data_IF_096149008297
#
_entry.id   IF_096149008297
#
_cell.length_a   1.000
_cell.length_b   1.000
_cell.length_c   1.000
_cell.angle_alpha   90.00
_cell.angle_beta   90.00
_cell.angle_gamma   90.00
#
_symmetry.space_group_name_H-M   'P 1'
#
loop_
_entity.id
_entity.type
_entity.pdbx_description
1 polymer ?
#
# COMPACT_ATOMS: atom_id res chain seq x y z
N UNK A 1 4.51 3.71 32.46
CA UNK A 1 5.62 3.75 31.74
C UNK A 1 6.07 2.97 30.69
N UNK A 2 6.69 3.87 29.72
CA UNK A 2 7.21 3.07 28.79
C UNK A 2 8.67 2.59 28.92
N UNK A 3 8.94 1.66 28.27
CA UNK A 3 10.50 1.38 28.61
C UNK A 3 11.13 0.81 26.58
N UNK A 4 11.92 2.00 26.71
CA UNK A 4 12.56 1.99 24.77
C UNK A 4 13.46 1.44 24.87
N UNK A 5 14.29 0.50 23.76
CA UNK A 5 15.52 0.20 23.39
C UNK A 5 15.79 -0.22 22.07
N UNK A 6 16.80 0.24 20.94
CA UNK A 6 16.65 0.24 19.66
C UNK A 6 16.27 -1.35 19.06
N UNK A 7 16.81 -2.07 20.05
CA UNK A 7 17.07 -3.52 19.45
C UNK A 7 15.66 -4.35 19.85
N UNK A 8 15.24 -4.00 20.70
CA UNK A 8 13.38 -4.71 20.78
C UNK A 8 12.23 -4.25 21.41
N UNK A 9 10.86 -4.36 20.66
CA UNK A 9 10.13 -3.78 20.74
C UNK A 9 9.60 -3.17 22.73
N UNK A 10 9.26 -1.80 22.56
CA UNK A 10 8.97 -0.80 23.64
C UNK A 10 7.68 -1.70 24.05
N UNK A 11 8.10 -1.44 25.75
CA UNK A 11 7.60 -2.59 26.60
C UNK A 11 6.87 -1.50 27.82
N UNK A 12 5.48 -2.05 27.61
CA UNK A 12 4.59 -1.02 28.78
C UNK A 12 4.83 -1.54 30.24
N UNK A 13 5.01 -0.64 31.30
CA UNK A 13 4.78 -1.19 32.26
C UNK A 13 3.29 -0.54 32.83
N UNK A 14 2.81 -1.41 33.30
CA UNK A 14 1.46 -1.03 34.10
C UNK A 14 1.38 -1.54 35.63
N UNK A 15 0.97 -0.75 36.48
CA UNK A 15 0.42 -0.67 38.05
C UNK A 15 -1.31 -1.67 37.60
N UNK A 16 -1.49 -2.40 38.17
CA UNK A 16 -2.96 -3.35 37.81
C UNK A 16 -3.53 -3.33 39.12
N UNK A 17 -2.86 -3.19 40.51
CA UNK A 17 -2.88 -2.61 41.84
C UNK A 17 -2.25 -2.33 42.71
N UNK A 18 -2.48 -2.31 43.63
CA UNK A 18 -1.33 -1.72 44.50
C UNK A 18 0.15 -2.16 44.94
N UNK A 19 0.19 -3.61 44.89
CA UNK A 19 1.15 -4.17 44.79
C UNK A 19 1.54 -5.03 43.69
N UNK A 20 0.86 -4.63 42.06
CA UNK A 20 0.71 -5.81 41.58
C UNK A 20 1.16 -4.35 40.31
N UNK A 21 2.11 -5.37 39.75
CA UNK A 21 3.03 -4.77 38.12
C UNK A 21 2.44 -5.61 36.84
N UNK A 22 1.93 -5.19 35.85
CA UNK A 22 2.24 -5.70 34.43
C UNK A 22 3.28 -5.66 33.41
N UNK A 23 4.07 -6.07 32.99
CA UNK A 23 5.05 -5.28 31.69
C UNK A 23 4.47 -6.19 30.69
N UNK A 24 4.19 -5.69 29.57
CA UNK A 24 3.87 -6.01 28.20
C UNK A 24 4.29 -5.14 27.16
N UNK A 25 3.65 -5.70 25.40
CA UNK A 25 4.21 -4.91 24.88
C UNK A 25 3.88 -3.58 24.47
N UNK A 26 4.44 -2.58 24.06
CA UNK A 26 3.55 -1.39 23.37
C UNK A 26 2.75 -1.52 22.06
N UNK A 27 1.13 -1.30 22.25
CA UNK A 27 0.49 -1.65 21.05
C UNK A 27 0.31 -0.35 20.55
N UNK A 28 0.21 -0.22 19.39
CA UNK A 28 -0.41 1.23 18.66
C UNK A 28 -1.59 1.02 19.00
N UNK A 29 -2.77 1.72 18.08
CA UNK A 29 -4.41 1.84 18.44
C UNK A 29 -4.44 1.45 17.44
N UNK A 30 -5.86 0.42 17.06
CA UNK A 30 -5.86 -0.23 15.77
C UNK A 30 -7.49 0.60 15.79
N UNK A 31 -8.13 0.45 14.27
CA UNK A 31 -9.40 0.52 13.80
C UNK A 31 -10.33 -0.45 14.92
N UNK A 32 -11.73 -0.12 14.64
CA UNK A 32 -12.70 -1.20 15.39
C UNK A 32 -12.35 -2.83 14.81
N UNK A 33 -12.55 -2.68 13.30
CA UNK A 33 -11.57 -4.29 13.34
C UNK A 33 -10.45 -4.68 13.09
N UNK A 34 -9.71 -3.89 14.20
CA UNK A 34 -8.41 -4.49 14.16
C UNK A 34 -7.41 -4.67 12.70
N UNK A 35 -7.96 -4.12 11.58
CA UNK A 35 -7.53 -4.26 10.77
C UNK A 35 -6.59 -3.10 10.01
N UNK A 36 -6.89 -2.09 10.62
CA UNK A 36 -5.71 -1.01 10.36
C UNK A 36 -4.71 -0.78 11.67
N UNK A 37 -3.80 -0.91 11.55
CA UNK A 37 -2.69 -0.26 12.71
C UNK A 37 -2.43 1.20 12.96
N UNK A 38 -3.03 2.12 13.44
CA UNK A 38 -2.40 3.37 13.52
C UNK A 38 -1.03 3.61 14.00
N UNK A 39 -0.06 3.10 13.66
CA UNK A 39 1.13 3.62 13.30
C UNK A 39 2.12 4.18 12.58
N UNK A 40 3.40 4.44 12.86
CA UNK A 40 4.07 5.56 12.21
C UNK A 40 5.00 4.49 10.91
N UNK A 41 5.04 5.50 9.64
CA UNK A 41 5.33 4.93 8.62
C UNK A 41 6.54 6.05 7.83
N UNK A 42 7.81 5.22 7.52
CA UNK A 42 8.52 5.75 6.69
C UNK A 42 8.94 5.49 5.52
N UNK A 43 9.65 5.68 4.65
CA UNK A 43 10.45 5.75 3.16
C UNK A 43 11.34 5.51 3.41
N UNK A 44 12.00 4.44 3.43
CA UNK A 44 13.45 4.02 3.67
C UNK A 44 13.95 3.03 2.59
N UNK A 45 12.80 3.33 1.02
CA UNK A 45 13.91 3.11 0.18
C UNK A 45 14.01 4.26 -0.02
N UNK A 46 15.22 4.03 -1.78
CA UNK A 46 15.77 5.31 -2.14
C UNK A 46 14.50 5.99 -3.29
N UNK A 47 15.46 7.18 -3.82
CA UNK A 47 14.44 7.76 -4.66
C UNK A 47 14.16 7.05 -6.25
N UNK A 48 12.80 7.05 -6.46
CA UNK A 48 12.74 6.26 -7.73
C UNK A 48 12.77 4.83 -7.34
N UNK A 49 13.06 4.09 -6.50
CA UNK A 49 12.55 2.80 -5.95
C UNK A 49 10.94 2.48 -6.01
N UNK A 50 10.41 1.49 -7.31
CA UNK A 50 8.69 1.65 -7.44
C UNK A 50 8.66 0.44 -6.84
N UNK A 51 7.72 -0.15 -5.97
CA UNK A 51 7.16 -1.30 -5.76
C UNK A 51 5.74 -1.69 -6.86
N UNK A 52 5.68 -2.96 -6.82
CA UNK A 52 4.34 -3.44 -7.64
C UNK A 52 4.09 -4.84 -7.12
N UNK A 53 2.96 -4.53 -6.57
CA UNK A 53 1.85 -5.88 -5.89
C UNK A 53 1.33 -6.83 -6.57
N UNK A 54 1.45 -7.87 -7.19
CA UNK A 54 0.58 -8.87 -7.98
C UNK A 54 -0.93 -8.23 -8.02
N UNK A 55 -1.71 -7.82 -6.81
CA UNK A 55 -2.92 -7.68 -6.57
C UNK A 55 -3.27 -7.01 -5.43
N UNK A 56 -3.95 -6.04 -5.38
CA UNK A 56 -4.59 -4.90 -4.72
C UNK A 56 -6.17 -5.46 -3.37
N UNK A 57 -5.82 -6.78 -3.89
CA UNK A 57 -6.56 -7.68 -2.37
C UNK A 57 -6.17 -9.10 -2.26
N UNK A 58 -6.26 -9.66 -1.16
CA UNK A 58 -6.43 -10.89 -0.79
C UNK A 58 -4.96 -11.29 -0.33
N UNK A 59 -4.41 -12.81 -0.46
CA UNK A 59 -3.68 -13.10 0.32
C UNK A 59 -2.57 -13.85 -0.85
N UNK A 60 -1.50 -14.10 -0.27
CA UNK A 60 -0.24 -14.45 -0.88
C UNK A 60 0.17 -13.83 -1.98
N UNK A 61 -0.10 -12.15 -2.46
CA UNK A 61 0.45 -11.60 -3.34
C UNK A 61 1.47 -11.50 -3.69
N UNK A 62 2.27 -11.40 -4.65
CA UNK A 62 3.76 -11.16 -4.71
C UNK A 62 4.21 -9.14 -4.80
N UNK A 63 5.01 -8.95 -4.27
CA UNK A 63 5.61 -7.78 -4.02
C UNK A 63 6.96 -7.84 -4.51
N UNK A 64 6.92 -7.26 -5.93
CA UNK A 64 8.38 -6.94 -7.06
C UNK A 64 8.94 -5.33 -6.31
N UNK A 65 10.50 -5.07 -5.75
CA UNK A 65 10.36 -3.90 -6.14
C UNK A 65 11.64 -3.98 -7.52
N UNK A 66 11.95 -2.24 -7.57
CA UNK A 66 12.64 -2.21 -9.00
C UNK A 66 14.11 -2.11 -8.89
N UNK A 67 14.64 -2.28 -7.22
CA UNK A 67 15.90 -2.45 -6.38
C UNK A 67 15.92 -2.91 -5.62
N UNK A 68 16.72 -3.65 -5.50
CA UNK A 68 16.98 -4.62 -3.61
C UNK A 68 16.30 -3.69 -2.69
N UNK A 69 15.73 -4.60 -1.97
CA UNK A 69 15.18 -4.08 -1.05
C UNK A 69 15.08 -4.57 0.38
N UNK A 70 14.36 -5.87 0.19
CA UNK A 70 14.40 -6.77 1.05
C UNK A 70 15.52 -7.44 1.40
N UNK A 71 15.07 -7.90 3.40
CA UNK A 71 16.14 -8.21 3.94
C UNK A 71 16.68 -10.03 3.41
N UNK A 72 17.79 -10.33 3.11
CA UNK A 72 17.67 -11.74 2.72
C UNK A 72 18.68 -12.47 3.74
N UNK A 73 18.53 -12.15 4.69
CA UNK A 73 19.62 -12.90 6.06
C UNK A 73 19.00 -14.55 5.83
N UNK A 74 19.67 -15.27 6.17
CA UNK A 74 19.73 -16.53 6.69
C UNK A 74 19.78 -17.43 5.80
N UNK A 75 19.66 -18.81 5.66
CA UNK A 75 19.65 -19.57 4.69
C UNK A 75 18.12 -19.53 3.71
N UNK A 76 18.33 -19.93 2.69
CA UNK A 76 17.23 -20.23 1.94
C UNK A 76 17.07 -21.62 1.72
N UNK A 77 15.69 -21.75 2.09
CA UNK A 77 14.96 -23.17 2.00
C UNK A 77 13.57 -23.41 1.31
N UNK A 78 14.11 -23.98 0.25
CA UNK A 78 12.79 -23.34 -0.69
C UNK A 78 13.15 -22.49 -1.69
N UNK A 79 12.16 -21.68 -1.74
CA UNK A 79 12.23 -20.38 -2.24
C UNK A 79 12.36 -19.04 -0.83
N UNK A 80 12.23 -19.45 0.32
CA UNK A 80 12.03 -18.14 1.20
C UNK A 80 13.25 -18.31 2.00
N UNK A 81 13.97 -16.93 2.31
CA UNK A 81 14.73 -17.15 3.52
C UNK A 81 14.35 -16.53 4.84
N UNK A 82 14.32 -17.73 5.64
CA UNK A 82 13.69 -18.01 6.78
C UNK A 82 14.53 -17.08 8.08
N UNK A 83 15.40 -16.63 8.06
CA UNK A 83 15.39 -15.62 9.33
C UNK A 83 15.34 -14.32 8.62
N UNK A 84 14.42 -13.97 7.29
CA UNK A 84 14.61 -12.51 6.99
C UNK A 84 13.90 -11.35 8.07
N UNK A 85 14.18 -10.47 8.82
CA UNK A 85 13.58 -9.29 9.40
C UNK A 85 12.31 -8.59 8.53
N UNK A 86 12.39 -8.74 7.33
CA UNK A 86 11.01 -8.28 7.46
C UNK A 86 10.19 -8.93 6.99
N UNK A 87 9.95 -10.56 7.51
CA UNK A 87 8.61 -11.37 7.75
C UNK A 87 8.30 -10.55 8.93
N UNK A 88 6.71 -10.21 9.26
CA UNK A 88 6.21 -9.58 9.88
C UNK A 88 6.15 -7.86 10.04
N UNK A 89 6.68 -7.48 9.05
CA UNK A 89 6.61 -6.20 8.37
C UNK A 89 6.19 -5.74 7.92
N UNK A 90 4.75 -4.64 7.95
CA UNK A 90 3.71 -3.46 7.30
C UNK A 90 4.49 -2.75 5.89
N UNK A 91 4.17 -2.98 5.05
CA UNK A 91 4.32 -2.05 3.73
C UNK A 91 3.20 -1.12 3.47
N UNK A 92 3.30 -0.25 3.61
CA UNK A 92 1.78 0.88 2.99
C UNK A 92 1.83 0.89 1.63
N UNK A 93 1.44 0.28 0.53
CA UNK A 93 1.35 1.01 -1.16
C UNK A 93 0.09 1.50 -0.95
N UNK A 94 0.31 2.90 -1.62
CA UNK A 94 -0.81 3.79 -1.80
C UNK A 94 -2.06 3.40 -0.63
N UNK A 95 -1.62 3.64 0.09
CA UNK A 95 -2.59 3.29 2.01
C UNK A 95 -2.95 2.00 2.22
N UNK A 96 -2.79 1.14 1.02
CA UNK A 96 -2.96 -0.18 1.14
C UNK A 96 -1.88 -0.80 1.80
N UNK A 97 -2.19 -1.88 3.44
CA UNK A 97 -1.57 -2.30 4.22
C UNK A 97 -1.23 -3.68 3.98
N UNK A 98 0.02 -4.14 3.71
CA UNK A 98 0.54 -5.29 3.19
C UNK A 98 1.37 -5.74 4.60
N UNK A 99 1.24 -7.01 4.79
CA UNK A 99 1.74 -7.70 6.26
C UNK A 99 3.10 -8.92 5.21
N UNK A 100 4.58 -8.86 5.57
CA UNK A 100 5.02 -9.56 4.70
C UNK A 100 5.02 -10.80 5.26
N UNK A 101 4.70 -12.07 4.55
CA UNK A 101 4.75 -13.30 4.96
C UNK A 101 5.88 -13.81 4.71
N UNK A 102 6.67 -13.60 3.61
CA UNK A 102 7.64 -14.49 3.17
C UNK A 102 8.46 -13.41 2.92
N UNK A 103 9.66 -13.72 2.33
CA UNK A 103 11.21 -13.22 1.09
C UNK A 103 11.61 -13.92 0.73
N UNK A 104 11.93 -14.29 -1.17
CA UNK A 104 12.26 -14.91 -1.65
C UNK A 104 13.47 -14.35 -2.06
N UNK A 105 13.61 -13.10 -2.36
CA UNK A 105 14.98 -12.58 -2.90
C UNK A 105 14.93 -11.06 -2.35
N UNK A 106 16.00 -10.28 -2.68
CA UNK A 106 16.33 -9.35 -1.99
C UNK A 106 14.89 -8.13 -2.94
N UNK A 107 14.60 -8.25 -4.28
CA UNK A 107 13.49 -7.57 -4.84
C UNK A 107 12.52 -8.44 -5.20
N UNK A 108 12.40 -9.29 -4.40
CA UNK A 108 10.87 -10.39 -4.26
C UNK A 108 10.39 -10.53 -3.23
N UNK A 109 8.98 -10.24 -2.10
CA UNK A 109 8.74 -11.03 -1.25
C UNK A 109 6.99 -11.19 -1.35
N UNK A 110 6.59 -12.22 -0.27
CA UNK A 110 5.19 -12.57 -0.60
C UNK A 110 4.56 -11.87 0.60
N UNK A 111 3.17 -11.18 0.69
CA UNK A 111 2.41 -10.54 1.56
C UNK A 111 1.00 -11.15 1.25
N UNK A 112 0.30 -10.52 2.64
CA UNK A 112 -1.30 -10.26 2.64
C UNK A 112 -1.86 -8.88 2.85
N UNK A 113 -2.44 -8.73 2.22
CA UNK A 113 -3.37 -7.89 2.64
C UNK A 113 -4.30 -7.28 3.51
N UNK A 114 -3.66 -6.82 4.48
CA UNK A 114 -4.35 -6.52 6.11
C UNK A 114 -5.58 -5.68 6.51
N UNK A 115 -5.31 -4.19 5.79
CA UNK A 115 -6.13 -3.42 5.47
C UNK A 115 -5.73 -2.84 3.92
N UNK A 116 -6.97 -2.51 3.58
CA UNK A 116 -6.78 -1.60 2.46
C UNK A 116 -7.90 -0.56 2.59
N UNK A 117 -7.76 0.65 1.84
CA UNK A 117 -8.95 1.00 0.83
C UNK A 117 -8.99 0.49 -0.27
N UNK A 118 -10.04 0.38 -0.72
CA UNK A 118 -10.32 -0.44 -2.04
C UNK A 118 -9.54 0.62 -2.53
N UNK A 119 -8.55 0.01 -3.94
CA UNK A 119 -7.75 0.98 -4.51
C UNK A 119 -8.56 1.12 -5.69
N UNK A 120 -9.88 0.41 -5.63
CA UNK A 120 -10.68 0.82 -6.78
C UNK A 120 -11.47 1.99 -7.01
N UNK A 121 -11.48 3.21 -7.90
CA UNK A 121 -11.75 4.32 -7.94
C UNK A 121 -13.68 4.35 -8.89
N UNK A 122 -13.88 4.89 -8.41
CA UNK A 122 -15.63 4.30 -9.09
C UNK A 122 -15.18 5.95 -9.85
N UNK A 123 -15.80 5.67 -10.95
CA UNK A 123 -15.32 6.69 -11.90
C UNK A 123 -17.21 7.74 -12.32
N UNK A 124 -16.75 8.89 -12.64
CA UNK A 124 -18.10 9.98 -13.00
C UNK A 124 -18.36 8.51 -14.43
N UNK A 125 -20.21 9.28 -14.14
CA UNK A 125 -21.05 8.81 -15.37
C UNK A 125 -20.27 9.44 -16.41
N UNK A 126 -20.15 8.18 -17.45
CA UNK A 126 -20.28 8.15 -18.79
C UNK A 126 -18.68 8.39 -18.88
N UNK A 127 -17.69 8.16 -18.71
CA UNK A 127 -16.57 7.91 -18.20
C UNK A 127 -15.45 7.96 -19.69
N UNK A 128 -16.21 6.88 -20.51
CA UNK A 128 -15.52 6.70 -21.82
C UNK A 128 -15.80 7.72 -22.96
N UNK A 129 -14.92 7.74 -23.46
CA UNK A 129 -15.67 8.56 -25.27
C UNK A 129 -14.82 7.33 -25.90
N UNK A 130 -15.55 7.49 -27.44
CA UNK A 130 -15.02 6.03 -28.35
C UNK A 130 -15.27 6.85 -29.49
N UNK A 131 -14.32 6.41 -30.55
CA UNK A 131 -13.87 6.91 -31.92
C UNK A 131 -14.73 5.54 -32.98
N UNK A 132 -15.92 5.99 -33.56
CA UNK A 132 -16.03 4.97 -34.99
C UNK A 132 -14.94 4.41 -35.50
N UNK A 133 -15.57 3.44 -35.58
CA UNK A 133 -14.01 2.23 -36.10
C UNK A 133 -12.82 2.01 -35.69
N UNK A 134 -12.75 2.24 -34.60
CA UNK A 134 -11.60 1.98 -33.45
C UNK A 134 -12.35 1.27 -32.18
N UNK A 135 -10.64 0.45 -31.49
CA UNK A 135 -11.45 -0.27 -30.45
C UNK A 135 -10.66 1.01 -29.70
N UNK A 136 -9.90 2.17 -29.46
CA UNK A 136 -9.55 2.71 -28.52
C UNK A 136 -10.48 3.61 -28.32
N UNK A 137 -10.61 3.78 -26.16
CA UNK A 137 -11.81 4.11 -25.83
C UNK A 137 -10.18 4.98 -24.78
N UNK A 138 -10.59 6.47 -24.97
CA UNK A 138 -10.60 7.69 -23.99
C UNK A 138 -11.23 7.56 -23.26
N UNK A 139 -10.33 7.38 -21.18
CA UNK A 139 -11.05 7.33 -20.43
C UNK A 139 -10.81 8.77 -19.76
N UNK A 140 -12.02 9.31 -19.07
CA UNK A 140 -11.65 10.17 -18.12
C UNK A 140 -11.31 9.80 -16.76
N UNK A 141 -10.74 10.18 -16.32
CA UNK A 141 -10.01 9.38 -14.43
C UNK A 141 -9.25 10.72 -13.88
N UNK A 142 -9.96 10.92 -13.12
CA UNK A 142 -9.26 12.65 -12.89
C UNK A 142 -7.89 12.50 -11.73
N UNK A 143 -6.96 12.79 -12.27
CA UNK A 143 -5.67 12.82 -11.26
C UNK A 143 -5.26 11.38 -11.11
N UNK A 144 -5.21 10.75 -12.39
CA UNK A 144 -4.95 9.39 -12.50
C UNK A 144 -3.53 9.02 -11.83
N UNK A 145 -2.65 9.25 -11.95
CA UNK A 145 -1.08 9.54 -12.11
C UNK A 145 -0.93 8.13 -12.77
N UNK A 146 -1.15 7.63 -13.98
CA UNK A 146 -1.36 7.01 -14.49
C UNK A 146 -0.12 6.65 -15.69
N UNK A 147 0.96 6.12 -16.34
CA UNK A 147 1.99 5.75 -17.31
C UNK A 147 1.40 4.79 -18.39
N UNK A 148 1.79 5.08 -19.59
CA UNK A 148 1.83 4.22 -20.71
C UNK A 148 2.28 3.04 -20.48
N UNK A 149 2.22 2.10 -20.57
CA UNK A 149 1.99 0.92 -20.19
C UNK A 149 1.69 0.33 -18.80
N UNK A 150 1.21 1.05 -18.11
CA UNK A 150 0.33 0.64 -17.07
C UNK A 150 -0.81 -0.18 -16.47
N UNK A 151 -0.96 -1.51 -15.84
CA UNK A 151 -1.82 -2.13 -16.13
C UNK A 151 -3.28 -1.74 -15.04
N UNK A 152 -4.29 -1.70 -16.08
CA UNK A 152 -5.56 -1.34 -14.65
C UNK A 152 -6.54 -3.03 -15.12
N UNK A 153 -7.84 -2.63 -14.05
CA UNK A 153 -8.01 -3.57 -13.85
C UNK A 153 -9.91 -3.06 -13.70
N UNK A 154 -10.92 -3.30 -15.17
CA UNK A 154 -12.16 -2.41 -15.25
C UNK A 154 -12.86 -3.20 -14.93
N UNK A 155 -14.16 -2.42 -14.11
CA UNK A 155 -14.89 -3.66 -13.44
C UNK A 155 -16.39 -2.58 -13.38
N UNK A 156 -17.84 -3.43 -13.77
CA UNK A 156 -18.69 -2.24 -13.89
C UNK A 156 -18.89 -1.50 -14.44
N UNK A 157 -18.47 -1.54 -15.98
CA UNK A 157 -18.45 -0.37 -16.97
C UNK A 157 -20.07 -1.07 -18.03
N UNK A 158 -20.57 -0.03 -18.28
CA UNK A 158 -21.83 -0.20 -19.34
C UNK A 158 -21.38 -0.35 -20.86
N UNK A 159 -22.10 -0.55 -21.74
CA UNK A 159 -22.12 -0.54 -22.98
C UNK A 159 -21.47 1.35 -23.62
N UNK A 160 -20.72 1.09 -24.53
CA UNK A 160 -20.38 2.18 -25.29
C UNK A 160 -19.92 2.28 -26.58
N UNK A 161 -20.90 2.94 -27.52
CA UNK A 161 -20.55 3.20 -29.04
C UNK A 161 -20.21 1.61 -29.67
N UNK A 162 -20.99 0.89 -29.33
CA UNK A 162 -21.27 -0.60 -29.70
C UNK A 162 -20.31 -1.30 -29.26
N UNK A 163 -19.46 -1.23 -28.35
CA UNK A 163 -18.45 -2.06 -27.34
C UNK A 163 -19.34 -2.48 -26.59
N UNK A 164 -19.30 -3.72 -26.16
CA UNK A 164 -20.22 -4.19 -25.05
C UNK A 164 -19.74 -4.19 -23.73
N UNK A 165 -20.19 -4.33 -22.54
CA UNK A 165 -19.50 -4.25 -21.24
C UNK A 165 -18.04 -5.43 -21.02
N UNK A 166 -18.66 -6.49 -21.91
CA UNK A 166 -17.91 -7.72 -21.65
C UNK A 166 -16.10 -7.34 -22.20
N UNK A 167 -16.36 -6.57 -23.40
CA UNK A 167 -15.31 -6.03 -24.56
C UNK A 167 -14.64 -4.61 -23.32
N UNK A 168 -15.07 -4.04 -22.58
CA UNK A 168 -14.41 -3.31 -21.69
C UNK A 168 -13.69 -3.58 -19.90
N UNK A 169 -15.08 -4.50 -19.67
CA UNK A 169 -14.17 -4.99 -18.13
C UNK A 169 -13.07 -5.57 -18.42
N UNK A 170 -12.43 -5.79 -17.20
CA UNK A 170 -11.08 -6.79 -17.29
C UNK A 170 -9.84 -5.73 -17.23
N UNK A 171 -8.53 -6.89 -17.37
CA UNK A 171 -7.56 -6.20 -16.91
C UNK A 171 -6.54 -5.51 -18.85
N UNK A 172 -6.73 -4.29 -18.28
CA UNK A 172 -6.12 -3.56 -20.08
C UNK A 172 -4.79 -2.91 -19.15
N UNK A 173 -4.29 -2.56 -20.50
CA UNK A 173 -3.27 -2.09 -20.76
C UNK A 173 -3.13 -0.35 -21.16
N UNK A 174 -2.81 0.72 -20.04
CA UNK A 174 -2.77 2.02 -20.94
C UNK A 174 -2.17 2.23 -21.96
N UNK A 175 -2.51 2.78 -23.32
CA UNK A 175 -1.78 2.30 -24.54
C UNK A 175 -1.42 3.92 -24.36
N UNK A 176 -1.97 5.15 -23.85
CA UNK A 176 -1.45 6.60 -24.05
C UNK A 176 -1.98 6.90 -22.95
N UNK A 177 -1.05 8.06 -22.27
CA UNK A 177 -1.83 9.39 -21.38
C UNK A 177 -1.70 10.11 -22.00
N UNK A 178 -3.04 10.91 -22.21
CA UNK A 178 -3.24 12.04 -23.19
C UNK A 178 -3.09 13.44 -22.12
N UNK A 179 -3.25 13.61 -20.99
CA UNK A 179 -3.32 14.37 -20.06
C UNK A 179 -3.04 13.69 -18.62
N UNK A 180 -3.31 14.51 -17.47
CA UNK A 180 -3.34 13.87 -16.01
C UNK A 180 -4.55 13.55 -15.13
N UNK A 181 -5.91 13.65 -16.73
CA UNK A 181 -7.11 13.08 -16.58
C UNK A 181 -7.45 12.20 -16.96
N UNK A 182 -7.38 12.10 -18.19
CA UNK A 182 -7.48 11.26 -19.63
C UNK A 182 -6.28 10.28 -19.95
N UNK A 183 -6.75 9.10 -20.33
CA UNK A 183 -5.92 8.03 -20.72
C UNK A 183 -6.58 7.16 -21.65
N UNK A 184 -6.02 6.65 -22.89
CA UNK A 184 -6.24 5.42 -23.62
C UNK A 184 -6.16 4.16 -23.95
N UNK A 185 -7.26 3.36 -23.33
CA UNK A 185 -7.22 1.78 -23.10
C UNK A 185 -7.55 1.37 -24.98
N UNK A 186 -7.01 0.28 -25.14
CA UNK A 186 -8.15 -0.69 -26.14
C UNK A 186 -8.69 -2.09 -25.73
N UNK A 187 -10.02 -1.91 -26.21
CA UNK A 187 -11.13 -2.44 -25.48
C UNK A 187 -10.95 -3.63 -26.70
N UNK A 188 -11.77 -4.80 -26.07
CA UNK A 188 -11.49 -5.77 -27.22
C UNK A 188 -12.64 -6.01 -28.40
N UNK A 189 -12.97 -4.87 -28.84
CA UNK A 189 -14.08 -4.31 -30.42
C UNK A 189 -13.79 -3.12 -30.27
N UNK A 190 -14.20 -2.65 -32.20
CA UNK A 190 -14.48 -1.59 -32.28
C UNK A 190 -15.65 -1.29 -32.17
N UNK A 191 -15.62 0.35 -32.00
CA UNK A 191 -16.58 1.08 -31.69
C UNK A 191 -17.30 1.03 -33.19
N UNK A 192 -18.41 1.32 -33.12
CA UNK A 192 -19.72 1.69 -34.18
C UNK A 192 -20.16 2.79 -34.38
N UNK A 193 -19.49 4.25 -32.81
CA UNK A 193 -20.39 5.48 -32.81
C UNK A 193 -18.95 5.76 -32.19
N UNK A 194 -19.05 7.04 -32.55
CA UNK A 194 -18.40 8.02 -31.76
C UNK A 194 -19.09 8.92 -30.61
N UNK A 195 -19.22 8.44 -29.70
CA UNK A 195 -19.81 8.90 -28.28
C UNK A 195 -19.37 8.79 -27.42
N UNK A 196 -19.38 9.54 -25.85
CA UNK A 196 -19.53 9.08 -24.37
C UNK A 196 -20.46 8.34 -24.07
N UNK A 197 -20.27 7.74 -22.52
CA UNK A 197 -21.31 6.64 -22.19
C UNK A 197 -20.09 5.71 -21.36
N UNK A 198 -20.67 4.57 -21.03
CA UNK A 198 -20.33 3.57 -20.27
C UNK A 198 -20.41 3.41 -19.41
N UNK A 199 -21.77 4.47 -18.19
CA UNK A 199 -21.99 4.30 -16.93
C UNK A 199 -20.58 4.47 -16.12
N UNK A 200 -20.93 4.67 -14.99
CA UNK A 200 -19.71 4.77 -13.98
C UNK A 200 -19.01 3.70 -13.51
N UNK A 201 -17.78 3.10 -14.37
CA UNK A 201 -17.30 2.19 -14.61
C UNK A 201 -16.11 2.38 -12.86
N UNK A 202 -15.59 1.06 -12.76
CA UNK A 202 -14.67 0.87 -11.32
C UNK A 202 -13.18 0.31 -11.88
N UNK A 203 -12.22 1.37 -11.56
CA UNK A 203 -11.00 1.11 -11.93
C UNK A 203 -10.35 0.91 -10.71
N UNK A 204 -9.45 -0.26 -10.97
CA UNK A 204 -8.24 -0.82 -10.07
C UNK A 204 -7.31 -0.63 -10.37
N UNK A 205 -6.36 0.26 -9.99
CA UNK A 205 -4.82 0.20 -10.16
C UNK A 205 -3.99 -0.91 -9.38
N UNK A 206 -2.78 -1.47 -9.47
CA UNK A 206 -1.84 -1.82 -9.28
C UNK A 206 -0.35 -1.81 -10.19
N UNK A 207 -0.64 -0.75 -10.29
CA UNK A 207 1.00 -0.71 -11.38
C UNK A 207 2.57 -0.06 -10.14
N UNK A 208 3.57 -0.35 -10.75
CA UNK A 208 4.81 -0.06 -10.32
C UNK A 208 4.68 1.60 -9.38
N UNK A 209 4.77 1.79 -8.40
CA UNK A 209 4.70 3.16 -7.63
C UNK A 209 5.75 3.27 -6.94
N UNK A 210 6.19 4.60 -6.74
CA UNK A 210 6.81 4.99 -5.89
C UNK A 210 6.27 5.58 -4.61
N UNK A 211 4.85 4.99 -4.55
CA UNK A 211 4.22 6.05 -3.23
C UNK A 211 3.69 4.23 -2.42
N UNK A 212 5.33 4.45 -1.99
CA UNK A 212 5.11 3.20 -1.24
C UNK A 212 5.91 3.41 0.34
N UNK A 213 5.44 3.25 1.69
CA UNK A 213 6.44 3.45 2.79
C UNK A 213 6.18 1.71 3.79
N UNK A 214 7.25 1.78 4.77
CA UNK A 214 7.42 0.55 5.68
C UNK A 214 7.06 0.87 6.95
N UNK A 215 6.73 0.83 7.92
CA UNK A 215 6.27 0.63 9.11
C UNK A 215 7.76 0.95 9.86
N UNK A 216 7.81 2.38 10.59
CA UNK A 216 8.64 2.67 10.94
C UNK A 216 9.58 1.67 11.89
N UNK A 217 8.99 1.09 12.96
CA UNK A 217 9.81 0.06 14.20
C UNK A 217 8.95 -1.06 13.77
N UNK A 218 10.37 -2.05 13.00
CA UNK A 218 10.62 -3.14 12.72
C UNK A 218 11.68 -4.41 13.87
N UNK A 219 11.47 -5.27 13.57
CA UNK A 219 12.76 -6.10 13.17
C UNK A 219 14.24 -5.65 13.05
N UNK A 220 13.60 -5.31 11.58
CA UNK A 220 14.96 -5.10 11.02
C UNK A 220 15.15 -3.39 10.98
N UNK A 221 14.21 -2.21 11.24
CA UNK A 221 14.39 -0.77 10.99
C UNK A 221 14.91 -0.49 12.98
N UNK A 222 14.73 -1.82 13.36
CA UNK A 222 14.54 -1.32 15.37
C UNK A 222 13.05 -0.66 15.61
N UNK A 223 13.73 -0.37 16.73
CA UNK A 223 12.54 -0.02 17.77
C UNK A 223 13.07 1.41 18.22
N UNK A 224 12.09 2.63 18.94
CA UNK A 224 12.47 3.34 19.28
C UNK A 224 13.83 3.46 20.51
N UNK A 225 14.41 4.06 20.55
CA UNK A 225 15.81 4.33 21.93
C UNK A 225 15.65 5.22 22.92
N UNK A 226 13.97 6.11 22.43
CA UNK A 226 13.51 7.20 23.84
C UNK A 226 12.33 7.53 23.44
N UNK A 227 11.41 7.76 24.64
CA UNK A 227 10.43 8.03 24.79
C UNK A 227 9.96 9.31 25.60
N UNK A 228 9.29 10.45 25.27
CA UNK A 228 9.15 11.16 26.21
C UNK A 228 7.17 11.94 25.87
N UNK A 229 6.72 12.71 26.92
CA UNK A 229 5.60 13.29 26.62
C UNK A 229 5.84 14.90 26.87
N UNK A 230 4.96 15.11 25.52
CA UNK A 230 5.02 16.63 25.68
C UNK A 230 3.95 17.01 24.86
N UNK A 231 3.64 18.81 25.15
CA UNK A 231 1.94 18.47 25.11
C UNK A 231 0.93 18.01 24.18
N UNK A 232 0.39 16.74 25.07
CA UNK A 232 -0.35 16.04 24.89
C UNK A 232 -0.29 14.82 23.97
N UNK A 233 0.56 14.64 23.64
CA UNK A 233 1.45 13.70 22.72
C UNK A 233 2.31 12.91 23.27
N UNK A 234 2.40 11.77 22.82
CA UNK A 234 3.42 10.74 22.85
C UNK A 234 4.77 10.49 22.14
N UNK A 235 6.12 11.09 22.38
CA UNK A 235 7.01 11.34 21.19
C UNK A 235 7.57 9.93 21.34
N UNK A 236 7.84 9.53 20.55
CA UNK A 236 9.49 7.93 20.15
C UNK A 236 10.22 8.62 19.39
N UNK A 237 11.78 8.57 19.62
CA UNK A 237 12.33 9.19 19.22
C UNK A 237 13.84 8.17 19.05
N UNK A 238 14.43 7.80 17.30
CA UNK A 238 14.94 7.58 16.95
C UNK A 238 15.04 5.64 17.12
N UNK A 239 15.55 5.10 15.90
CA UNK A 239 15.54 3.89 15.64
C UNK A 239 16.91 3.39 14.63
N UNK A 240 17.25 2.13 14.80
CA UNK A 240 18.68 1.51 13.83
C UNK A 240 18.48 1.87 12.18
N UNK A 241 17.19 1.75 12.06
CA UNK A 241 16.89 2.42 10.79
C UNK A 241 16.75 3.74 10.15
N UNK A 242 16.46 4.76 11.35
CA UNK A 242 16.03 6.11 11.48
C UNK A 242 16.74 6.59 12.89
N UNK A 243 18.17 6.68 13.03
CA UNK A 243 18.66 7.42 14.20
C UNK A 243 18.35 8.60 14.64
N UNK A 244 18.03 9.51 13.80
CA UNK A 244 17.27 11.10 14.03
C UNK A 244 16.14 11.27 13.55
N UNK A 245 15.17 9.81 13.35
CA UNK A 245 13.91 9.88 13.61
C UNK A 245 13.02 10.54 14.47
N UNK A 246 12.12 11.18 14.77
CA UNK A 246 11.01 11.65 15.81
C UNK A 246 9.84 11.71 15.24
N UNK A 247 9.03 10.73 16.14
CA UNK A 247 7.54 10.56 15.51
C UNK A 247 6.34 10.91 17.01
N UNK A 248 5.24 11.49 16.80
CA UNK A 248 4.41 12.11 17.81
C UNK A 248 3.02 11.65 17.42
N UNK A 249 2.55 10.63 18.41
CA UNK A 249 0.94 10.27 18.88
C UNK A 249 0.35 12.09 18.39
N UNK A 250 -1.40 11.60 18.05
CA UNK A 250 -2.00 12.28 17.41
C UNK A 250 -2.36 12.94 19.13
N UNK A 251 -2.91 13.98 19.33
CA UNK A 251 -2.87 14.95 20.47
C UNK A 251 -3.83 14.00 21.32
N UNK A 252 -3.86 13.93 22.04
CA UNK A 252 -4.50 13.48 23.47
C UNK A 252 -4.79 11.94 22.89
N UNK A 253 -4.05 11.14 22.02
CA UNK A 253 -4.35 9.92 21.12
C UNK A 253 -3.14 9.36 21.55
N UNK A 254 -2.55 8.97 22.64
CA UNK A 254 -0.74 8.67 23.07
C UNK A 254 -0.49 7.38 22.10
N UNK A 255 -1.42 6.55 21.62
CA UNK A 255 -0.99 4.94 20.81
C UNK A 255 -1.33 5.11 19.52
N UNK A 256 -2.12 6.22 19.07
CA UNK A 256 -2.27 6.49 17.49
C UNK A 256 -1.33 7.61 16.98
N UNK A 257 -0.55 6.83 15.83
CA UNK A 257 0.53 7.83 15.16
C UNK A 257 0.75 8.05 13.50
N UNK A 258 -0.97 7.55 13.35
CA UNK A 258 -1.29 7.61 11.90
C UNK A 258 -1.75 9.58 11.46
#
# INVERSE_FOLDING_TARGET
MFLCHNTFQTRELRRTSLTDFEIGNFAFESDTDNTKIFQPYHKFQGSGVTLDPSAVSGNGITLTTSLPYFDTTGSLTGSNYLDSKHVGTVIRYNKTEIDIVSVQSSTQATGNIVSGVDLSQQLDKDAYRTVDGTADVEVTHIAHGLKTGDSITITKSGAVGGISASNLNGTRTVQEVVDENHYIITAGQNANASVDGGGAPKITTHAPSTNWDEQSYSAYRGYPAAVAFHENRLWFGGSIGQPDGIWASRSDSYFNFD
#
